data_IF_232100109786
#
_entry.id   IF_232100109786
#
_cell.length_a   1.000
_cell.length_b   1.000
_cell.length_c   1.000
_cell.angle_alpha   90.00
_cell.angle_beta   90.00
_cell.angle_gamma   90.00
#
_symmetry.space_group_name_H-M   'P 1'
#
loop_
_entity.id
_entity.type
_entity.pdbx_description
1 polymer ?
#
# COMPACT_ATOMS: atom_id res chain seq x y z
N UNK A 1 19.74 20.23 -0.34
CA UNK A 1 19.32 19.60 -1.50
C UNK A 1 19.23 18.05 -1.09
N UNK A 2 18.66 17.61 -1.86
CA UNK A 2 18.21 16.04 -2.00
C UNK A 2 18.65 15.74 -3.57
N UNK A 3 19.16 14.40 -3.82
CA UNK A 3 20.06 13.75 -4.88
C UNK A 3 18.64 12.78 -5.41
N UNK A 4 17.59 12.69 -5.18
CA UNK A 4 17.04 11.79 -5.47
C UNK A 4 16.59 12.12 -6.78
N UNK A 5 16.85 10.67 -7.61
CA UNK A 5 16.48 10.60 -9.13
C UNK A 5 15.68 9.45 -9.54
N UNK A 6 14.49 9.89 -9.93
CA UNK A 6 13.25 8.94 -10.16
C UNK A 6 13.36 8.43 -11.63
N UNK A 7 13.01 7.56 -12.24
CA UNK A 7 13.05 6.93 -13.34
C UNK A 7 12.01 7.35 -14.06
N UNK A 8 10.80 7.73 -13.27
CA UNK A 8 9.47 8.37 -13.59
C UNK A 8 8.70 9.66 -13.10
N UNK A 9 8.18 10.57 -13.72
CA UNK A 9 7.34 11.82 -13.13
C UNK A 9 6.80 11.32 -12.23
N UNK A 10 6.03 10.21 -11.72
CA UNK A 10 4.90 10.30 -10.82
C UNK A 10 6.03 9.73 -9.64
N UNK A 11 7.45 9.17 -9.78
CA UNK A 11 7.99 8.69 -8.78
C UNK A 11 8.80 9.98 -7.91
N UNK A 12 9.19 10.63 -9.14
CA UNK A 12 9.68 12.58 -8.12
C UNK A 12 8.70 13.27 -7.43
N UNK A 13 7.51 13.43 -8.20
CA UNK A 13 6.74 13.97 -7.66
C UNK A 13 6.13 13.59 -6.08
N UNK A 14 6.12 12.12 -6.25
CA UNK A 14 5.59 11.17 -5.22
C UNK A 14 6.68 11.35 -3.87
N UNK A 15 7.86 11.64 -4.25
CA UNK A 15 9.49 12.17 -3.43
C UNK A 15 8.78 13.57 -2.82
N UNK A 16 8.38 14.27 -3.89
CA UNK A 16 8.69 15.64 -3.54
C UNK A 16 7.70 16.07 -2.35
N UNK A 17 6.59 15.86 -2.74
CA UNK A 17 5.40 15.68 -1.49
C UNK A 17 5.22 15.26 -0.53
N UNK A 18 6.54 14.23 -0.33
CA UNK A 18 6.49 12.87 0.89
C UNK A 18 7.82 13.91 1.66
N UNK A 19 9.07 14.25 1.28
CA UNK A 19 10.26 15.09 1.58
C UNK A 19 10.27 16.93 1.69
N UNK A 20 9.81 17.00 0.77
CA UNK A 20 10.05 18.30 0.54
C UNK A 20 8.71 19.67 0.51
N UNK A 21 7.50 18.86 0.45
CA UNK A 21 6.33 19.74 0.89
C UNK A 21 5.76 20.01 2.12
N UNK A 22 5.44 21.05 2.33
CA UNK A 22 5.02 22.03 4.21
C UNK A 22 3.43 21.12 4.35
N UNK A 23 3.75 20.44 5.47
CA UNK A 23 2.04 19.53 5.77
C UNK A 23 0.77 20.34 6.13
N UNK A 24 0.89 21.62 5.59
CA UNK A 24 -0.14 22.14 5.14
C UNK A 24 -0.39 22.35 3.67
N UNK A 25 0.89 22.44 2.95
CA UNK A 25 0.69 22.60 1.42
C UNK A 25 -0.03 20.85 0.76
N UNK A 26 0.12 19.99 1.49
CA UNK A 26 -0.01 18.01 1.00
C UNK A 26 -1.53 17.92 0.85
N UNK A 27 -1.75 17.93 -0.27
CA UNK A 27 -3.06 17.24 -0.42
C UNK A 27 -3.30 15.90 0.22
N UNK A 28 -4.20 16.04 1.42
CA UNK A 28 -4.79 14.62 2.18
C UNK A 28 -5.55 14.26 1.79
N UNK A 29 -5.78 12.53 1.57
CA UNK A 29 -6.67 11.76 1.20
C UNK A 29 -7.19 11.23 2.50
N UNK A 30 -8.43 12.03 2.60
CA UNK A 30 -8.89 11.93 3.86
C UNK A 30 -10.03 10.94 3.61
N UNK A 31 -10.33 9.43 5.12
CA UNK A 31 -11.30 9.05 4.84
C UNK A 31 -12.79 10.08 5.38
N UNK A 32 -13.90 9.16 4.35
CA UNK A 32 -15.20 10.36 5.14
C UNK A 32 -15.89 9.32 6.23
N UNK A 33 -15.51 8.11 6.52
CA UNK A 33 -16.27 7.61 7.59
C UNK A 33 -15.19 7.61 8.83
N UNK A 34 -13.95 7.73 8.82
CA UNK A 34 -13.29 8.10 10.60
C UNK A 34 -11.84 8.96 9.81
N UNK A 35 -11.19 9.52 10.77
CA UNK A 35 -10.51 10.60 11.46
C UNK A 35 -8.96 10.45 10.37
N UNK A 36 -9.28 9.26 9.71
CA UNK A 36 -8.23 8.78 9.22
C UNK A 36 -7.77 9.59 7.91
N UNK A 37 -6.27 10.26 7.38
CA UNK A 37 -6.14 10.40 6.17
C UNK A 37 -4.67 10.11 5.81
N UNK A 38 -4.53 10.13 4.58
CA UNK A 38 -2.87 9.27 3.80
C UNK A 38 -2.43 10.54 2.60
N UNK A 39 -0.94 10.84 2.83
CA UNK A 39 -0.32 11.32 1.82
C UNK A 39 -0.83 10.88 -0.07
N UNK A 40 -1.51 9.64 0.27
CA UNK A 40 -1.50 8.56 -1.00
C UNK A 40 -3.15 8.27 -1.29
N UNK A 41 -3.33 8.34 -2.03
CA UNK A 41 -4.63 7.51 -2.47
C UNK A 41 -4.75 6.10 -2.65
N UNK A 42 -3.28 5.78 -2.98
CA UNK A 42 -3.38 4.23 -2.39
C UNK A 42 -3.55 3.74 -1.08
N UNK A 43 -3.09 4.57 -0.39
CA UNK A 43 -3.33 4.01 1.11
C UNK A 43 -4.78 4.10 1.58
N UNK A 44 -5.34 5.35 1.30
CA UNK A 44 -6.50 5.37 1.74
C UNK A 44 -7.38 4.60 1.34
N UNK A 45 -7.45 4.51 -0.17
CA UNK A 45 -8.61 2.99 -0.41
C UNK A 45 -7.82 1.41 -0.08
N UNK A 46 -6.67 1.55 0.56
CA UNK A 46 -6.49 0.04 1.25
C UNK A 46 -7.23 0.54 2.98
N UNK A 47 -6.91 1.85 3.16
CA UNK A 47 -7.75 1.77 4.68
C UNK A 47 -9.12 1.77 4.52
N UNK A 48 -9.62 1.91 3.57
CA UNK A 48 -11.28 1.70 2.87
C UNK A 48 -11.81 0.62 2.87
N UNK A 49 -10.65 -0.51 2.10
CA UNK A 49 -10.88 -2.18 2.15
C UNK A 49 -10.69 -2.61 3.47
N UNK A 50 -10.02 -2.43 3.93
CA UNK A 50 -9.24 -3.18 5.27
C UNK A 50 -10.02 -2.80 6.80
N UNK A 51 -10.82 -1.31 7.09
CA UNK A 51 -11.48 -0.78 8.10
C UNK A 51 -12.56 -0.42 7.87
N UNK A 52 -13.02 -0.41 6.77
CA UNK A 52 -14.35 -0.30 6.00
C UNK A 52 -15.57 -0.54 5.13
N UNK A 53 -14.49 -1.87 4.50
CA UNK A 53 -15.33 -2.58 3.78
C UNK A 53 -15.60 -3.82 4.99
N UNK A 54 -16.71 -4.70 4.42
CA UNK A 54 -17.53 -5.53 5.71
C UNK A 54 -16.47 -7.05 5.07
N UNK A 55 -15.94 -8.07 6.24
CA UNK A 55 -14.83 -9.00 5.80
C UNK A 55 -15.17 -9.53 4.66
N UNK A 56 -16.73 -9.67 4.05
CA UNK A 56 -17.34 -10.74 3.07
C UNK A 56 -16.88 -9.59 1.60
N UNK A 57 -16.90 -8.80 1.52
CA UNK A 57 -15.91 -7.97 0.36
C UNK A 57 -14.48 -7.97 0.68
N UNK A 58 -14.09 -8.16 1.43
CA UNK A 58 -12.35 -8.34 1.42
C UNK A 58 -11.90 -9.80 0.36
N UNK A 59 -11.51 -8.86 -0.74
CA UNK A 59 -11.13 -9.84 -1.18
C UNK A 59 -9.79 -10.46 -1.26
N UNK A 60 -9.55 -11.38 -0.38
CA UNK A 60 -8.40 -12.88 0.42
C UNK A 60 -7.70 -13.16 -0.65
N UNK A 61 -6.53 -13.19 -0.57
CA UNK A 61 -5.67 -13.75 -1.30
C UNK A 61 -4.72 -14.94 -0.71
N UNK A 62 -5.03 -15.91 -1.67
CA UNK A 62 -4.60 -17.38 -0.92
C UNK A 62 -3.51 -17.63 -1.41
N UNK A 63 -2.59 -18.52 -0.27
CA UNK A 63 -1.53 -18.95 -0.69
C UNK A 63 -1.91 -19.95 -1.72
N UNK A 64 -1.35 -20.64 -2.64
CA UNK A 64 -1.41 -21.79 -3.25
C UNK A 64 -0.78 -22.90 -2.74
N UNK A 65 0.33 -22.89 -1.77
CA UNK A 65 1.18 -24.02 -1.67
C UNK A 65 0.55 -24.69 -0.13
N UNK A 66 -0.20 -23.55 0.49
CA UNK A 66 -0.42 -23.65 2.30
C UNK A 66 -2.33 -23.16 1.92
N UNK A 67 -2.66 -23.52 3.32
CA UNK A 67 -4.16 -22.97 3.52
C UNK A 67 -3.80 -21.31 4.59
N UNK A 68 -2.71 -20.41 3.63
CA UNK A 68 -2.67 -19.24 4.39
C UNK A 68 -3.14 -18.16 3.39
N UNK A 69 -3.56 -17.06 4.17
CA UNK A 69 -4.63 -16.42 3.39
C UNK A 69 -4.37 -14.62 3.94
N UNK A 70 -3.62 -13.78 2.92
CA UNK A 70 -3.42 -12.21 3.31
C UNK A 70 -4.51 -12.02 2.82
N UNK A 71 -5.11 -10.32 3.60
CA UNK A 71 -5.77 -9.62 2.52
C UNK A 71 -4.86 -8.75 1.51
N UNK A 72 -4.10 -8.70 1.56
CA UNK A 72 -3.28 -7.93 0.39
C UNK A 72 -1.98 -8.86 -0.17
N UNK A 73 -1.66 -8.47 -1.70
CA UNK A 73 -0.56 -9.45 -2.39
C UNK A 73 1.00 -9.27 -1.69
N UNK A 74 1.09 -7.79 -1.83
CA UNK A 74 2.25 -8.09 -0.82
C UNK A 74 2.54 -8.68 0.42
N UNK A 75 1.92 -8.70 1.34
CA UNK A 75 1.93 -9.84 2.26
C UNK A 75 2.02 -11.72 1.85
N UNK A 76 1.33 -11.57 1.03
CA UNK A 76 1.28 -12.87 0.33
C UNK A 76 2.25 -13.45 -0.11
N UNK A 77 2.94 -12.26 -1.10
CA UNK A 77 3.78 -12.64 -1.65
C UNK A 77 5.54 -12.51 -0.76
N UNK A 78 5.29 -11.63 0.31
CA UNK A 78 6.25 -12.13 1.49
C UNK A 78 6.39 -13.51 1.94
N UNK A 79 5.15 -13.57 2.53
CA UNK A 79 4.87 -15.05 2.69
C UNK A 79 5.29 -16.17 2.16
N UNK A 80 5.09 -16.25 0.97
CA UNK A 80 5.29 -17.17 -0.12
C UNK A 80 6.70 -17.27 -0.10
N UNK A 81 7.73 -16.19 -0.24
CA UNK A 81 9.20 -15.48 -0.26
C UNK A 81 9.72 -16.16 0.75
N UNK A 82 9.24 -16.33 1.63
CA UNK A 82 9.79 -16.44 3.47
C UNK A 82 9.43 -17.77 3.49
N UNK A 83 8.16 -18.47 3.27
CA UNK A 83 7.81 -19.61 3.66
C UNK A 83 7.91 -20.96 2.98
N UNK A 84 7.95 -20.36 1.74
CA UNK A 84 7.91 -21.54 0.39
C UNK A 84 8.96 -20.66 -1.00
N UNK A 85 10.06 -20.30 -0.33
CA UNK A 85 10.96 -20.15 -0.90
C UNK A 85 11.42 -21.20 -1.55
N UNK A 86 10.64 -21.91 -3.00
CA UNK A 86 10.98 -22.87 -3.85
C UNK A 86 11.84 -22.14 -4.62
N UNK A 87 12.98 -22.32 -4.62
CA UNK A 87 14.07 -21.71 -5.73
C UNK A 87 13.44 -21.34 -7.09
N UNK A 88 12.91 -20.15 -7.66
CA UNK A 88 13.05 -19.82 -8.85
C UNK A 88 13.98 -20.56 -9.83
N UNK A 89 13.36 -21.46 -10.53
CA UNK A 89 13.98 -23.04 -11.92
C UNK A 89 14.72 -21.01 -12.53
#
# INVERSE_FOLDING_TARGET
MCSYEAKSGCGLKRHFNAHHVDENDIKWYECKTCPYRSKYNCNLVYHLKAHHLDEKDIKWHHCKKCGFKAKHTGHLKQHVSAQHSDGED
#
